data_IF_784129595031
#
_entry.id   IF_784129595031
#
_cell.length_a   1.000
_cell.length_b   1.000
_cell.length_c   1.000
_cell.angle_alpha   90.00
_cell.angle_beta   90.00
_cell.angle_gamma   90.00
#
_symmetry.space_group_name_H-M   'P 1'
#
loop_
_entity.id
_entity.type
_entity.pdbx_description
1 polymer ?
#
# COMPACT_ATOMS: atom_id res chain seq x y z
N UNK A 1 12.56 9.05 25.28
CA UNK A 1 11.05 9.88 24.69
C UNK A 1 10.18 8.73 25.10
N UNK A 2 9.02 9.43 25.15
CA UNK A 2 7.73 8.43 25.33
C UNK A 2 6.96 9.32 24.23
N UNK A 3 6.90 7.70 22.79
CA UNK A 3 6.29 8.24 21.84
C UNK A 3 4.73 7.54 21.68
N UNK A 4 3.80 8.29 20.80
CA UNK A 4 2.21 7.79 21.12
C UNK A 4 1.95 7.47 19.43
N UNK A 5 1.58 6.39 19.49
CA UNK A 5 1.37 5.89 18.13
C UNK A 5 0.09 5.29 17.99
N UNK A 6 -0.77 6.10 16.51
CA UNK A 6 -2.20 5.71 16.05
C UNK A 6 -2.02 4.11 15.89
N UNK A 7 -2.44 3.07 16.20
CA UNK A 7 -2.56 1.82 15.72
C UNK A 7 -4.32 1.41 15.27
N UNK A 8 -4.45 2.46 15.29
CA UNK A 8 -6.44 1.75 15.27
C UNK A 8 -6.28 1.05 13.42
N UNK A 9 -5.41 0.92 12.73
CA UNK A 9 -5.89 0.06 11.85
C UNK A 9 -4.57 -1.44 12.20
N UNK A 10 -4.22 -1.37 12.72
CA UNK A 10 -3.71 -3.12 13.22
C UNK A 10 -5.25 -3.62 13.56
N UNK A 11 -5.63 -4.50 12.74
CA UNK A 11 -7.07 -5.50 12.87
C UNK A 11 -6.58 -6.85 12.45
N UNK A 12 -7.13 -7.35 13.62
CA UNK A 12 -6.54 -9.05 13.62
C UNK A 12 -7.13 -9.44 12.65
N UNK A 13 -8.52 -9.15 12.44
CA UNK A 13 -9.25 -10.19 11.14
C UNK A 13 -9.03 -9.74 9.43
N UNK A 14 -8.85 -8.76 9.38
CA UNK A 14 -8.27 -8.03 8.29
C UNK A 14 -7.37 -6.86 7.91
N UNK A 15 -6.14 -6.85 8.13
CA UNK A 15 -5.21 -5.83 7.25
C UNK A 15 -4.93 -5.58 5.82
N UNK A 16 -4.69 -4.16 5.71
CA UNK A 16 -5.25 -3.90 4.79
C UNK A 16 -4.06 -2.53 4.12
N UNK A 17 -3.41 -1.76 3.20
CA UNK A 17 -2.15 -1.33 3.10
C UNK A 17 -1.95 -0.56 3.86
N UNK A 18 -2.93 0.06 4.92
CA UNK A 18 -2.28 0.82 6.13
C UNK A 18 -1.56 0.03 7.18
N UNK A 19 -2.98 -0.92 7.16
CA UNK A 19 -2.52 -2.01 8.55
C UNK A 19 -1.23 -2.26 8.35
N UNK A 20 -0.57 -3.30 6.99
CA UNK A 20 0.47 -3.68 7.12
C UNK A 20 1.40 -2.64 7.12
N UNK A 21 2.24 -1.41 6.48
CA UNK A 21 2.17 -0.27 6.45
C UNK A 21 2.94 -0.04 8.36
N UNK A 22 1.62 0.03 9.07
CA UNK A 22 1.95 0.08 10.24
C UNK A 22 2.42 -1.13 11.02
N UNK A 23 2.13 -2.45 11.00
CA UNK A 23 2.61 -3.60 11.39
C UNK A 23 4.16 -3.16 10.72
N UNK A 24 4.56 -3.45 9.97
CA UNK A 24 5.70 -3.68 9.43
C UNK A 24 6.54 -2.79 9.69
N UNK A 25 6.52 -1.19 9.83
CA UNK A 25 7.17 0.18 10.40
C UNK A 25 7.19 -0.23 11.89
N UNK A 26 6.23 -0.11 12.74
CA UNK A 26 6.04 -0.07 13.90
C UNK A 26 6.95 -1.05 14.99
N UNK A 27 6.31 -2.52 14.51
CA UNK A 27 7.38 -3.29 14.87
C UNK A 27 8.57 -3.52 15.03
N UNK A 28 9.41 -3.04 13.68
CA UNK A 28 10.90 -2.52 13.97
C UNK A 28 11.28 -1.40 14.75
N UNK A 29 10.50 -0.58 14.60
CA UNK A 29 10.95 0.43 15.56
C UNK A 29 10.99 0.27 16.97
N UNK A 30 9.57 -0.61 17.62
CA UNK A 30 9.29 -0.63 18.72
C UNK A 30 10.74 -2.16 19.13
N UNK A 31 11.27 -3.01 18.49
CA UNK A 31 12.04 -4.14 18.60
C UNK A 31 13.45 -3.31 18.79
N UNK A 32 13.81 -2.10 17.57
CA UNK A 32 15.07 -1.48 17.65
C UNK A 32 15.04 -0.62 18.67
N UNK A 33 14.50 -0.38 19.65
CA UNK A 33 14.39 0.64 20.36
C UNK A 33 14.44 0.13 21.67
N UNK A 34 14.40 -0.89 22.45
CA UNK A 34 13.54 -0.81 23.58
C UNK A 34 14.07 0.03 25.00
N UNK A 35 14.72 1.33 24.44
CA UNK A 35 15.47 1.99 25.40
C UNK A 35 13.99 3.51 25.69
N UNK A 36 13.42 3.02 24.58
CA UNK A 36 12.03 4.31 24.67
C UNK A 36 10.79 3.58 25.35
N UNK A 37 9.78 4.05 25.55
CA UNK A 37 8.35 3.82 25.93
C UNK A 37 7.83 4.12 24.67
N UNK A 38 6.38 3.40 24.11
CA UNK A 38 5.65 3.42 23.35
C UNK A 38 4.30 2.76 23.62
N UNK A 39 3.33 4.32 23.34
CA UNK A 39 1.82 3.76 23.43
C UNK A 39 1.38 4.07 22.70
N UNK A 40 0.49 2.55 22.41
CA UNK A 40 -0.25 2.84 21.40
C UNK A 40 -1.85 2.48 21.33
N UNK A 41 -2.10 3.74 20.61
CA UNK A 41 -3.67 4.32 20.64
C UNK A 41 -4.99 3.48 19.85
N UNK A 42 -5.21 2.31 20.57
CA UNK A 42 -6.29 1.67 19.73
C UNK A 42 -8.07 2.38 19.57
N UNK A 43 -8.89 2.41 18.47
CA UNK A 43 -9.66 2.82 18.75
C UNK A 43 -11.12 1.81 18.66
N UNK A 44 -10.76 0.35 19.29
CA UNK A 44 -11.62 -0.51 19.54
C UNK A 44 -10.78 -1.66 20.62
N UNK A 45 -10.97 -2.55 21.22
CA UNK A 45 -10.20 -3.91 21.50
C UNK A 45 -9.17 -4.62 20.65
N UNK A 46 -7.86 -4.82 21.10
CA UNK A 46 -6.57 -5.22 20.02
C UNK A 46 -6.62 -6.90 20.28
N UNK A 47 -5.85 -7.16 19.26
CA UNK A 47 -4.94 -8.24 19.73
C UNK A 47 -4.08 -8.44 19.97
N UNK A 48 -3.64 -9.39 21.31
CA UNK A 48 -2.39 -8.88 21.98
C UNK A 48 -1.17 -9.34 20.82
N UNK A 49 -1.35 -10.07 19.56
CA UNK A 49 0.07 -10.27 18.91
C UNK A 49 0.42 -8.65 18.31
N UNK A 50 -0.12 -8.13 18.44
CA UNK A 50 -0.04 -6.67 17.98
C UNK A 50 1.36 -5.48 18.98
N UNK A 51 1.27 -6.64 20.33
CA UNK A 51 2.21 -5.55 21.44
C UNK A 51 3.26 -6.26 21.51
N UNK A 52 4.31 -5.84 20.55
CA UNK A 52 5.54 -6.50 19.57
C UNK A 52 6.61 -6.75 20.70
N UNK A 53 6.42 -5.44 22.22
CA UNK A 53 7.26 -5.83 23.07
C UNK A 53 7.00 -5.51 24.18
N UNK A 54 7.89 -5.59 25.21
CA UNK A 54 7.54 -4.62 26.46
C UNK A 54 7.62 -3.61 27.28
N UNK A 55 7.98 -2.77 26.00
CA UNK A 55 8.06 -1.28 26.04
C UNK A 55 6.77 -0.47 25.55
N UNK A 56 6.10 -1.38 25.15
CA UNK A 56 4.52 -1.04 24.33
C UNK A 56 3.54 -1.24 25.48
N UNK A 57 2.90 -0.01 25.55
CA UNK A 57 1.56 -0.03 26.37
C UNK A 57 0.43 0.44 25.77
N UNK A 58 -0.28 -0.59 25.36
CA UNK A 58 -1.50 -0.67 25.06
C UNK A 58 -2.85 0.43 25.30
N UNK A 59 -3.13 1.03 25.14
CA UNK A 59 -4.80 1.81 25.37
C UNK A 59 -5.56 2.40 24.63
N UNK A 60 -6.89 1.41 24.76
CA UNK A 60 -8.13 1.41 24.17
C UNK A 60 -8.88 3.29 24.17
N UNK A 61 -9.55 3.80 23.40
CA UNK A 61 -9.65 4.85 23.36
C UNK A 61 -11.20 5.23 22.69
N UNK A 62 -11.91 5.91 23.58
CA UNK A 62 -13.53 5.85 22.83
C UNK A 62 -13.67 7.47 22.24
N UNK A 63 -14.61 7.49 21.41
CA UNK A 63 -15.03 6.62 21.03
C UNK A 63 -14.80 5.73 19.02
N UNK A 64 -15.06 4.56 18.82
CA UNK A 64 -14.63 4.06 17.75
C UNK A 64 -14.75 4.88 16.77
N UNK A 65 -13.02 4.91 15.94
CA UNK A 65 -12.78 6.32 15.03
C UNK A 65 -13.41 5.49 13.67
N UNK A 66 -14.61 5.18 13.28
CA UNK A 66 -15.63 3.88 12.49
C UNK A 66 -16.27 5.40 11.69
N UNK A 67 -16.15 6.52 12.00
CA UNK A 67 -17.49 7.51 10.82
C UNK A 67 -16.74 9.00 10.96
N UNK A 68 -16.88 9.82 9.77
CA UNK A 68 -15.96 10.99 9.77
C UNK A 68 -16.30 11.95 11.23
N UNK A 69 -17.64 12.21 11.96
CA UNK A 69 -18.00 12.98 13.33
C UNK A 69 -17.12 12.47 14.08
N UNK A 70 -16.73 10.66 14.21
CA UNK A 70 -16.33 10.05 15.63
C UNK A 70 -14.78 10.31 15.57
N UNK A 71 -14.07 10.42 13.66
CA UNK A 71 -12.88 10.97 13.86
C UNK A 71 -12.56 12.33 14.22
N UNK A 72 -13.22 13.02 14.07
CA UNK A 72 -12.96 14.39 14.67
C UNK A 72 -12.57 14.53 16.27
N UNK A 73 -14.05 13.40 16.70
CA UNK A 73 -13.92 13.47 18.23
C UNK A 73 -12.62 12.72 18.89
N UNK A 74 -12.32 11.52 18.13
CA UNK A 74 -11.17 10.22 18.33
C UNK A 74 -9.88 11.54 18.61
N UNK A 75 -9.40 12.24 17.20
CA UNK A 75 -8.34 13.20 17.25
C UNK A 75 -8.79 14.11 18.00
N UNK A 76 -9.41 15.04 18.48
CA UNK A 76 -9.51 16.24 18.52
C UNK A 76 -9.81 16.53 20.19
N UNK A 77 -10.74 15.21 20.68
CA UNK A 77 -10.61 14.96 22.23
C UNK A 77 -9.95 14.12 22.97
N UNK A 78 -10.14 12.55 22.64
CA UNK A 78 -9.81 11.66 22.83
C UNK A 78 -7.81 11.27 22.91
N UNK A 79 -7.55 11.61 21.40
CA UNK A 79 -5.81 11.42 21.53
C UNK A 79 -5.49 12.83 21.70
N UNK A 80 -5.89 13.60 21.71
CA UNK A 80 -5.45 15.22 22.67
C UNK A 80 -5.66 14.70 24.41
N UNK A 81 -6.32 14.01 24.78
CA UNK A 81 -6.31 13.98 26.29
C UNK A 81 -5.31 12.80 26.51
N UNK A 82 -5.30 11.99 25.50
CA UNK A 82 -4.20 10.60 26.31
C UNK A 82 -2.75 10.89 25.89
N UNK A 83 -2.77 11.87 24.85
CA UNK A 83 -1.12 12.72 24.54
C UNK A 83 -0.81 13.46 25.69
N UNK A 84 -1.37 14.27 26.39
CA UNK A 84 -1.02 14.99 27.62
C UNK A 84 -1.08 13.79 28.97
N UNK A 85 -2.04 12.89 28.87
CA UNK A 85 -2.33 11.80 30.04
C UNK A 85 -1.16 10.99 29.77
N UNK A 86 -0.67 10.56 29.28
CA UNK A 86 0.47 9.76 29.22
C UNK A 86 2.01 10.69 28.67
N UNK A 87 1.76 11.92 28.94
CA UNK A 87 3.24 12.27 28.81
C UNK A 87 3.65 12.08 27.60
N UNK A 88 3.23 12.06 25.94
CA UNK A 88 3.73 11.79 25.33
C UNK A 88 4.68 13.00 24.84
N UNK A 89 5.96 12.43 24.11
CA UNK A 89 6.55 13.54 24.00
C UNK A 89 6.43 14.34 21.98
N UNK A 90 6.09 12.92 21.18
CA UNK A 90 5.59 12.51 19.69
C UNK A 90 4.92 12.03 19.55
N UNK A 91 3.55 12.03 18.41
CA UNK A 91 2.90 11.58 18.40
C UNK A 91 3.19 11.15 16.43
N UNK A 92 2.81 9.59 16.77
CA UNK A 92 3.17 9.05 15.37
C UNK A 92 1.89 8.76 14.43
N UNK A 93 1.20 8.94 13.33
CA UNK A 93 0.08 8.45 12.79
C UNK A 93 0.34 7.94 11.44
N UNK A 94 0.33 6.56 11.40
CA UNK A 94 0.96 6.13 10.08
C UNK A 94 -0.24 6.62 8.83
N UNK A 95 -1.52 6.73 9.33
CA UNK A 95 -2.57 6.99 8.40
C UNK A 95 -2.55 8.61 8.20
N UNK A 96 -1.64 9.24 8.56
CA UNK A 96 -2.11 10.92 8.25
C UNK A 96 -3.21 11.54 9.23
N UNK A 97 -3.69 10.86 9.53
CA UNK A 97 -4.56 12.15 10.67
C UNK A 97 -4.18 12.27 11.81
N UNK A 98 -4.27 13.46 12.41
CA UNK A 98 -3.77 14.60 13.23
C UNK A 98 -4.63 15.28 14.11
N UNK A 99 -4.09 15.52 15.26
CA UNK A 99 -4.99 16.36 16.39
C UNK A 99 -4.48 17.58 16.19
N UNK A 100 -5.49 18.15 15.33
CA UNK A 100 -4.83 19.91 15.08
C UNK A 100 -5.24 20.78 16.63
N UNK A 101 -5.92 20.28 17.87
CA UNK A 101 -5.67 21.02 18.47
C UNK A 101 -4.81 20.88 20.18
N UNK A 102 -3.53 19.43 19.44
CA UNK A 102 -2.79 19.21 20.72
C UNK A 102 -1.15 20.24 20.31
N UNK A 103 -0.71 20.61 21.22
CA UNK A 103 0.41 21.10 21.46
C UNK A 103 1.41 20.03 21.10
N UNK A 104 1.57 18.58 21.07
CA UNK A 104 2.57 17.46 21.01
C UNK A 104 2.82 17.81 19.49
N UNK A 105 4.18 17.61 19.33
CA UNK A 105 4.65 17.30 17.59
C UNK A 105 3.82 15.97 17.47
N UNK A 106 3.77 16.27 15.94
CA UNK A 106 3.31 15.40 15.59
C UNK A 106 3.74 14.77 13.87
N UNK A 107 3.97 14.08 13.40
CA UNK A 107 4.75 13.34 12.68
C UNK A 107 3.28 12.50 12.15
N UNK A 108 3.22 12.43 10.95
CA UNK A 108 1.82 12.27 9.60
C UNK A 108 2.66 11.47 8.56
N UNK A 109 1.90 10.25 8.27
CA UNK A 109 2.24 9.99 6.95
C UNK A 109 1.21 10.01 6.25
N UNK A 110 1.46 10.65 4.76
CA UNK A 110 0.23 10.99 3.62
C UNK A 110 0.99 9.82 2.80
N UNK A 111 0.14 8.74 2.44
CA UNK A 111 0.53 7.91 1.20
C UNK A 111 0.17 8.14 0.12
N UNK A 112 -1.04 8.91 -0.30
CA UNK A 112 -1.25 9.43 -1.78
C UNK A 112 -2.48 10.63 -1.47
N UNK A 113 -3.38 11.29 -2.35
CA UNK A 113 -4.09 11.89 -2.34
C UNK A 113 -4.87 11.76 -3.40
N UNK A 114 -5.76 10.59 -3.52
CA UNK A 114 -6.68 9.78 -4.75
C UNK A 114 -7.39 10.39 -4.81
N UNK A 115 -8.03 10.83 -3.32
CA UNK A 115 -9.32 11.72 -3.02
C UNK A 115 -9.49 13.12 -3.62
N UNK A 116 -8.28 13.87 -4.05
CA UNK A 116 -8.34 15.47 -4.47
C UNK A 116 -8.41 14.97 -6.04
N UNK A 117 -7.73 14.15 -6.46
CA UNK A 117 -7.75 14.10 -7.88
C UNK A 117 -8.88 12.94 -8.70
N UNK A 118 -9.18 12.77 -8.13
CA UNK A 118 -10.60 11.06 -8.28
C UNK A 118 -11.56 10.91 -7.63
N UNK A 119 -12.45 12.46 -6.72
CA UNK A 119 -13.00 12.40 -5.76
C UNK A 119 -14.24 11.27 -6.33
N UNK A 120 -14.70 11.02 -7.54
CA UNK A 120 -15.83 9.88 -7.58
C UNK A 120 -15.49 8.57 -7.07
N UNK A 121 -13.74 8.27 -6.80
CA UNK A 121 -14.04 7.03 -6.62
C UNK A 121 -14.04 6.69 -5.18
N UNK A 122 -14.47 7.70 -4.22
CA UNK A 122 -14.69 8.08 -2.83
C UNK A 122 -16.10 8.36 -2.27
N UNK A 123 -16.98 7.52 -1.33
CA UNK A 123 -18.33 8.10 -1.06
C UNK A 123 -18.32 9.41 -1.07
N UNK A 124 -19.35 10.33 -1.03
CA UNK A 124 -19.51 11.82 -0.64
C UNK A 124 -19.32 12.35 0.59
N UNK A 125 -19.46 11.29 2.13
CA UNK A 125 -19.19 12.04 3.28
C UNK A 125 -17.93 12.00 3.60
N UNK A 126 -16.85 10.16 3.68
CA UNK A 126 -15.56 10.07 3.30
C UNK A 126 -14.98 11.39 2.73
N UNK A 127 -15.09 12.01 1.74
CA UNK A 127 -14.07 12.55 0.95
C UNK A 127 -14.80 14.10 1.12
N UNK A 128 -16.05 14.65 1.53
CA UNK A 128 -15.62 16.12 2.30
C UNK A 128 -15.12 15.86 3.73
N UNK A 129 -14.91 14.93 4.77
CA UNK A 129 -14.12 14.89 5.54
C UNK A 129 -12.86 15.18 5.28
N UNK A 130 -11.85 14.22 4.27
CA UNK A 130 -10.69 14.39 3.87
C UNK A 130 -10.12 15.58 3.12
N UNK A 131 -10.86 15.77 2.33
CA UNK A 131 -10.94 17.27 1.65
C UNK A 131 -10.92 18.65 2.71
N UNK A 132 -11.18 18.63 3.81
CA UNK A 132 -11.85 19.52 4.52
C UNK A 132 -10.88 19.09 5.87
N UNK A 133 -10.15 18.17 5.90
CA UNK A 133 -9.04 17.93 7.02
C UNK A 133 -7.68 17.38 6.51
N UNK A 134 -7.15 17.04 6.07
CA UNK A 134 -6.04 16.30 5.13
C UNK A 134 -5.63 17.55 4.39
N UNK A 135 -5.92 18.69 4.59
CA UNK A 135 -4.72 19.87 3.83
C UNK A 135 -4.59 20.89 5.24
N UNK A 136 -5.50 20.66 6.00
CA UNK A 136 -5.01 20.91 7.76
C UNK A 136 -4.33 20.33 8.44
N UNK A 137 -4.39 19.00 8.34
CA UNK A 137 -3.32 17.77 8.67
C UNK A 137 -1.82 17.94 8.48
N UNK A 138 -1.53 18.46 7.16
CA UNK A 138 -0.44 18.27 6.44
C UNK A 138 0.23 19.63 6.94
N UNK A 139 -0.26 21.09 6.82
CA UNK A 139 -0.19 22.23 7.93
C UNK A 139 0.21 21.85 9.50
N UNK A 140 -0.25 21.08 9.99
CA UNK A 140 -0.31 21.10 11.56
C UNK A 140 1.12 19.79 11.46
N UNK A 141 1.10 18.99 10.87
CA UNK A 141 2.25 18.17 10.67
C UNK A 141 3.81 18.66 11.52
N UNK A 142 4.41 18.11 12.36
CA UNK A 142 5.74 19.14 12.47
C UNK A 142 6.61 18.55 11.60
N UNK A 143 6.40 17.37 10.77
CA UNK A 143 6.94 16.64 9.60
C UNK A 143 5.79 15.35 8.87
N UNK A 144 5.77 15.53 7.43
CA UNK A 144 5.43 14.41 7.19
C UNK A 144 6.23 13.61 6.38
N UNK A 145 5.94 12.42 6.58
CA UNK A 145 6.04 11.02 5.84
C UNK A 145 5.53 10.69 4.40
N UNK A 146 6.00 10.21 3.23
CA UNK A 146 5.85 9.86 2.29
C UNK A 146 6.15 8.98 1.78
N UNK A 147 5.40 7.45 0.47
CA UNK A 147 5.54 6.74 0.67
C UNK A 147 6.33 6.67 -0.88
N UNK A 148 6.12 8.11 -1.96
CA UNK A 148 7.34 8.24 -2.97
C UNK A 148 7.58 9.61 -3.37
N UNK A 149 8.39 9.72 -4.03
CA UNK A 149 9.11 11.31 -4.85
C UNK A 149 7.69 12.04 -5.42
N UNK A 150 7.21 10.86 -6.09
CA UNK A 150 5.79 11.54 -7.35
C UNK A 150 4.61 12.09 -5.61
N UNK A 151 4.80 10.99 -4.81
CA UNK A 151 3.76 11.56 -3.40
C UNK A 151 3.84 12.60 -2.78
N UNK A 152 5.20 13.04 -2.67
CA UNK A 152 5.96 14.46 -2.23
C UNK A 152 5.81 15.33 -3.11
N UNK A 153 5.68 15.42 -4.50
CA UNK A 153 5.76 16.45 -5.22
C UNK A 153 4.09 16.70 -5.47
N UNK A 154 3.37 15.57 -5.06
CA UNK A 154 1.81 15.45 -5.30
C UNK A 154 1.41 16.56 -4.14
N UNK A 155 1.86 16.40 -2.61
CA UNK A 155 1.32 16.88 -1.68
C UNK A 155 1.88 18.73 -1.50
N UNK A 156 3.42 18.41 -2.06
CA UNK A 156 3.78 19.91 -1.91
C UNK A 156 2.71 20.88 -3.04
N UNK A 157 2.50 20.30 -3.91
CA UNK A 157 1.80 20.98 -5.56
C UNK A 157 -0.12 21.66 -4.64
N UNK A 158 -0.29 20.36 -3.93
CA UNK A 158 -1.74 20.05 -3.73
C UNK A 158 -2.20 20.99 -2.81
N UNK A 159 -0.76 20.69 -1.20
CA UNK A 159 -1.41 21.76 -0.46
C UNK A 159 -0.18 22.86 0.21
N UNK A 160 0.55 22.84 -0.78
CA UNK A 160 1.84 24.19 -0.66
C UNK A 160 2.88 24.06 1.15
N UNK A 161 3.16 22.64 0.97
CA UNK A 161 3.82 22.00 1.74
C UNK A 161 5.24 22.70 1.16
N UNK A 162 6.10 22.93 2.40
CA UNK A 162 7.72 23.12 2.17
C UNK A 162 8.41 21.41 1.45
N UNK A 163 8.59 21.76 0.69
CA UNK A 163 9.51 20.00 0.12
C UNK A 163 10.51 19.91 1.62
N UNK A 164 10.93 20.47 2.36
CA UNK A 164 12.23 20.24 3.50
C UNK A 164 11.22 19.88 4.45
N UNK A 165 9.64 19.94 4.64
CA UNK A 165 8.98 19.51 5.56
C UNK A 165 8.62 17.47 4.89
N UNK A 166 8.98 17.25 3.97
CA UNK A 166 8.63 16.09 3.59
C UNK A 166 9.62 14.83 3.46
N UNK A 167 9.85 13.95 4.45
CA UNK A 167 10.71 12.86 3.70
C UNK A 167 9.68 11.59 2.65
N UNK A 168 10.68 11.30 2.30
CA UNK A 168 10.17 10.10 1.38
C UNK A 168 11.09 9.04 1.66
N UNK A 169 9.60 8.02 2.57
CA UNK A 169 10.40 6.32 3.10
C UNK A 169 9.59 5.70 2.18
N UNK A 170 9.91 4.66 1.12
CA UNK A 170 9.95 3.72 0.24
C UNK A 170 8.98 2.72 1.12
N UNK A 171 8.01 2.12 0.34
CA UNK A 171 7.75 1.10 1.24
C UNK A 171 8.49 -0.14 0.90
N UNK A 172 8.84 -1.53 1.56
CA UNK A 172 9.08 -2.69 1.23
C UNK A 172 7.99 -3.26 0.82
N UNK A 173 8.67 -5.05 0.87
CA UNK A 173 7.86 -6.11 1.03
C UNK A 173 7.83 -7.19 1.74
N UNK A 174 7.22 -8.01 1.94
CA UNK A 174 7.56 -8.99 2.88
C UNK A 174 9.04 -9.89 2.40
N UNK A 175 9.73 -10.65 3.22
CA UNK A 175 10.79 -11.53 2.72
C UNK A 175 10.62 -12.64 2.18
N UNK A 176 9.54 -13.36 2.62
CA UNK A 176 8.80 -14.38 2.26
C UNK A 176 8.58 -14.45 0.49
N UNK A 177 8.34 -13.27 -0.12
CA UNK A 177 8.10 -12.84 -1.60
C UNK A 177 9.70 -13.37 -2.32
N UNK A 178 10.10 -14.68 -2.63
CA UNK A 178 11.05 -15.30 -3.12
C UNK A 178 10.58 -15.92 -4.92
N UNK A 179 11.67 -16.51 -5.64
CA UNK A 179 11.59 -16.91 -6.74
C UNK A 179 10.99 -18.24 -6.17
N UNK A 180 10.47 -19.40 -6.93
CA UNK A 180 10.03 -20.52 -6.73
C UNK A 180 10.85 -21.29 -7.80
N UNK A 181 11.06 -22.41 -7.26
CA UNK A 181 11.71 -23.44 -8.29
C UNK A 181 10.62 -24.19 -9.26
N UNK A 182 11.21 -24.51 -10.49
CA UNK A 182 10.44 -25.04 -11.63
C UNK A 182 9.61 -26.04 -10.92
N UNK A 183 9.56 -27.13 -10.37
CA UNK A 183 8.59 -27.73 -9.80
C UNK A 183 7.58 -27.34 -9.03
N UNK A 184 7.69 -26.42 -7.86
CA UNK A 184 6.84 -25.51 -6.85
C UNK A 184 6.14 -24.89 -7.73
N UNK A 185 6.54 -24.20 -9.10
CA UNK A 185 5.66 -23.35 -9.85
C UNK A 185 4.80 -24.04 -10.84
N UNK A 186 5.01 -25.88 -11.21
CA UNK A 186 3.89 -26.31 -11.94
C UNK A 186 3.03 -27.01 -10.81
N UNK A 187 3.52 -27.31 -9.78
CA UNK A 187 2.73 -27.82 -8.76
C UNK A 187 0.87 -26.49 -8.17
N UNK A 188 1.92 -25.37 -8.23
CA UNK A 188 1.12 -24.33 -8.53
C UNK A 188 0.16 -24.08 -9.33
N UNK A 189 0.74 -23.77 -10.57
CA UNK A 189 -0.29 -23.75 -12.05
C UNK A 189 -0.81 -24.79 -11.96
N UNK A 190 -0.38 -26.41 -11.82
CA UNK A 190 -1.67 -27.38 -11.89
C UNK A 190 -3.02 -27.39 -10.69
N UNK A 191 -2.53 -27.04 -9.12
CA UNK A 191 -3.75 -26.31 -8.86
C UNK A 191 -4.62 -25.50 -8.97
N UNK A 192 -3.98 -24.35 -9.99
CA UNK A 192 -4.73 -22.98 -9.78
C UNK A 192 -5.81 -23.23 -11.26
N UNK A 193 -4.60 -23.53 -12.27
CA UNK A 193 -5.31 -23.10 -13.66
C UNK A 193 -5.15 -24.15 -14.30
N UNK A 194 -4.70 -25.30 -14.07
CA UNK A 194 -4.61 -26.60 -14.63
C UNK A 194 -3.61 -26.80 -15.39
N UNK A 195 -2.49 -26.45 -14.88
CA UNK A 195 -0.90 -26.29 -15.45
C UNK A 195 -0.92 -25.04 -16.46
N UNK A 196 -1.54 -24.27 -16.45
CA UNK A 196 -1.63 -23.52 -17.42
C UNK A 196 -0.71 -21.88 -16.66
N UNK A 197 -0.08 -21.09 -17.78
CA UNK A 197 0.74 -20.19 -17.14
C UNK A 197 -0.40 -19.14 -17.15
N UNK A 198 0.06 -17.90 -16.26
CA UNK A 198 -1.13 -17.16 -15.82
C UNK A 198 -0.65 -15.39 -15.70
N UNK A 199 -1.19 -14.72 -16.48
CA UNK A 199 -1.13 -13.17 -15.88
C UNK A 199 -1.26 -12.83 -14.40
N UNK A 200 -1.08 -12.48 -13.26
CA UNK A 200 -1.94 -11.74 -12.20
C UNK A 200 -2.02 -10.63 -11.94
N UNK A 201 -2.75 -10.33 -11.34
CA UNK A 201 -3.43 -9.12 -10.64
C UNK A 201 -3.65 -9.29 -9.09
N UNK A 202 -3.00 -8.09 -8.52
CA UNK A 202 -3.06 -8.37 -6.94
C UNK A 202 -3.50 -7.43 -6.27
N UNK A 203 -4.71 -7.21 -5.94
CA UNK A 203 -5.38 -5.82 -5.19
C UNK A 203 -6.81 -5.58 -5.28
N UNK A 204 -7.11 -4.74 -4.29
CA UNK A 204 -8.37 -5.01 -4.25
C UNK A 204 -9.26 -4.46 -5.32
N UNK A 205 -10.37 -4.99 -5.73
CA UNK A 205 -11.10 -4.83 -6.92
C UNK A 205 -11.83 -3.39 -6.37
N UNK A 206 -11.36 -2.35 -7.02
CA UNK A 206 -11.97 -0.65 -7.05
C UNK A 206 -11.56 0.04 -8.13
N UNK A 207 -12.08 0.65 -8.48
CA UNK A 207 -12.28 1.46 -10.02
C UNK A 207 -10.72 2.26 -10.37
N UNK A 208 -9.70 2.52 -9.67
CA UNK A 208 -8.86 3.12 -9.59
C UNK A 208 -7.67 1.89 -9.58
N UNK A 209 -7.71 0.86 -9.35
CA UNK A 209 -7.09 -0.59 -10.08
C UNK A 209 -7.45 -1.07 -11.22
N UNK A 210 -8.28 -0.50 -11.88
CA UNK A 210 -8.51 -0.95 -13.05
C UNK A 210 -8.48 -1.60 -13.95
N UNK A 211 -9.18 -3.01 -12.94
CA UNK A 211 -9.22 -4.62 -13.46
C UNK A 211 -10.53 -4.59 -14.49
N UNK A 212 -11.19 -3.61 -14.56
CA UNK A 212 -12.12 -4.16 -15.46
C UNK A 212 -11.69 -3.74 -17.33
N UNK A 213 -10.60 -2.46 -17.47
CA UNK A 213 -9.86 -2.52 -18.32
C UNK A 213 -8.76 -3.35 -19.13
N UNK A 214 -8.17 -3.71 -17.82
CA UNK A 214 -6.98 -5.39 -17.93
C UNK A 214 -7.92 -6.70 -18.11
N UNK A 215 -9.03 -6.96 -18.04
CA UNK A 215 -10.06 -7.62 -18.37
C UNK A 215 -10.08 -7.67 -19.72
N UNK A 216 -10.84 -5.86 -20.05
CA UNK A 216 -10.58 -6.28 -21.67
C UNK A 216 -10.01 -5.99 -22.58
N UNK A 217 -8.57 -5.63 -22.35
CA UNK A 217 -6.90 -6.28 -22.68
C UNK A 217 -6.86 -7.75 -22.84
N UNK A 218 -7.21 -8.34 -21.59
CA UNK A 218 -7.04 -9.73 -21.51
C UNK A 218 -7.55 -10.55 -22.43
N UNK A 219 -9.27 -9.93 -22.93
CA UNK A 219 -10.08 -10.45 -23.78
C UNK A 219 -9.39 -10.33 -24.88
N UNK A 220 -8.65 -9.42 -25.39
CA UNK A 220 -7.90 -9.22 -26.84
C UNK A 220 -6.53 -9.96 -27.18
N UNK A 221 -5.67 -10.00 -25.88
CA UNK A 221 -4.69 -11.12 -25.63
C UNK A 221 -4.89 -12.35 -25.87
N UNK A 222 -6.42 -13.06 -25.42
CA UNK A 222 -7.04 -14.15 -25.38
C UNK A 222 -7.57 -14.63 -26.94
N UNK A 223 -7.71 -14.01 -27.85
CA UNK A 223 -7.81 -14.37 -28.84
C UNK A 223 -6.75 -14.72 -29.95
N UNK A 224 -5.59 -14.31 -29.74
CA UNK A 224 -4.12 -14.74 -30.50
C UNK A 224 -3.42 -15.71 -29.36
N UNK A 225 -3.47 -15.45 -28.24
CA UNK A 225 -3.03 -16.80 -27.14
C UNK A 225 -3.93 -17.72 -25.80
N UNK A 226 -3.65 -18.63 -26.72
CA UNK A 226 -4.65 -19.88 -25.90
C UNK A 226 -4.05 -20.35 -24.51
N UNK A 227 -2.86 -20.35 -23.93
CA UNK A 227 -2.28 -20.77 -23.88
C UNK A 227 -2.00 -20.38 -22.10
N UNK A 228 -2.21 -18.94 -21.81
CA UNK A 228 -2.08 -17.90 -21.21
C UNK A 228 -3.48 -18.11 -20.10
N UNK A 229 -3.77 -17.83 -18.94
CA UNK A 229 -4.62 -17.26 -18.02
C UNK A 229 -4.66 -15.98 -17.56
N UNK A 230 -5.57 -15.43 -16.89
CA UNK A 230 -5.86 -14.00 -16.23
C UNK A 230 -6.35 -14.66 -14.67
N UNK A 231 -4.92 -14.61 -13.48
CA UNK A 231 -5.48 -14.47 -12.06
C UNK A 231 -5.70 -13.53 -11.55
N UNK A 232 -6.92 -13.14 -10.97
CA UNK A 232 -7.16 -11.95 -10.10
C UNK A 232 -7.26 -12.22 -8.75
N UNK A 233 -6.52 -11.43 -7.96
CA UNK A 233 -5.93 -11.51 -6.72
C UNK A 233 -6.76 -10.48 -5.57
N UNK A 234 -7.83 -10.95 -5.28
CA UNK A 234 -8.18 -9.96 -4.01
C UNK A 234 -9.98 -9.62 -4.47
N UNK A 235 -10.51 -8.88 -3.54
CA UNK A 235 -11.71 -8.62 -3.17
C UNK A 235 -12.62 -7.25 -3.47
N UNK A 236 -13.75 -7.59 -4.01
CA UNK A 236 -14.47 -5.81 -3.85
C UNK A 236 -14.74 -5.44 -2.67
N UNK A 237 -14.08 -4.39 -2.73
CA UNK A 237 -14.16 -3.13 -1.38
C UNK A 237 -15.69 -2.68 -1.68
N UNK A 238 -16.51 -2.50 -2.55
CA UNK A 238 -18.10 -2.25 -2.48
C UNK A 238 -18.81 -2.90 -3.10
N UNK A 239 -19.69 -3.87 -2.63
CA UNK A 239 -20.21 -4.84 -2.88
C UNK A 239 -21.78 -4.01 -4.31
N UNK A 240 -21.89 -3.06 -4.31
CA UNK A 240 -22.64 -2.23 -5.13
C UNK A 240 -22.00 -1.59 -6.56
N UNK A 241 -20.65 -1.27 -6.73
CA UNK A 241 -19.80 -1.26 -7.58
C UNK A 241 -19.00 -1.64 -8.63
N UNK A 242 -19.44 -3.29 -8.34
CA UNK A 242 -19.25 -4.24 -9.32
C UNK A 242 -19.41 -4.20 -10.90
N UNK A 243 -20.19 -2.83 -10.99
CA UNK A 243 -20.07 -2.36 -12.39
C UNK A 243 -18.56 -2.10 -13.14
N UNK A 244 -17.53 -2.13 -12.58
CA UNK A 244 -16.12 -2.35 -12.99
C UNK A 244 -15.45 -3.62 -13.93
N UNK A 245 -16.09 -4.59 -13.97
CA UNK A 245 -16.29 -5.95 -14.41
C UNK A 245 -16.88 -5.92 -15.50
N UNK A 246 -16.45 -5.71 -16.77
CA UNK A 246 -16.89 -5.83 -17.51
C UNK A 246 -17.89 -7.50 -18.39
N UNK A 247 -18.77 -7.84 -18.70
CA UNK A 247 -19.57 -8.88 -19.89
C UNK A 247 -18.57 -8.95 -20.80
N UNK A 248 -17.92 -10.64 -20.34
CA UNK A 248 -17.34 -11.22 -21.31
C UNK A 248 -18.12 -12.39 -21.66
N UNK A 249 -17.70 -12.96 -22.96
CA UNK A 249 -17.92 -14.45 -23.52
C UNK A 249 -17.75 -15.29 -22.67
N UNK A 250 -18.59 -16.41 -22.29
CA UNK A 250 -18.10 -17.62 -21.39
C UNK A 250 -16.91 -18.41 -21.78
N UNK A 251 -16.54 -18.52 -22.98
CA UNK A 251 -15.31 -19.15 -23.34
C UNK A 251 -13.87 -18.35 -22.30
N UNK A 252 -13.91 -16.65 -22.57
CA UNK A 252 -13.15 -16.06 -21.62
C UNK A 252 -13.29 -15.90 -20.41
N UNK A 253 -14.71 -15.91 -19.31
CA UNK A 253 -14.86 -16.60 -18.42
C UNK A 253 -14.15 -17.70 -17.63
N UNK A 254 -14.29 -18.87 -18.60
CA UNK A 254 -13.46 -19.66 -18.25
C UNK A 254 -11.67 -19.64 -17.56
N UNK A 255 -11.17 -18.41 -18.68
CA UNK A 255 -10.15 -17.80 -18.80
C UNK A 255 -9.09 -17.35 -17.18
N UNK A 256 -10.49 -16.18 -16.58
CA UNK A 256 -10.07 -15.13 -15.84
C UNK A 256 -10.60 -16.02 -14.54
N UNK A 257 -9.44 -16.05 -13.65
CA UNK A 257 -10.10 -16.71 -12.57
C UNK A 257 -9.66 -16.00 -11.11
N UNK A 258 -10.94 -15.60 -10.61
CA UNK A 258 -11.09 -15.19 -8.76
C UNK A 258 -10.65 -15.61 -7.92
N UNK A 259 -9.35 -15.60 -6.70
CA UNK A 259 -8.93 -16.20 -5.83
C UNK A 259 -9.67 -15.33 -4.82
N UNK A 260 -10.34 -14.69 -4.40
CA UNK A 260 -10.75 -13.69 -3.46
C UNK A 260 -9.43 -13.04 -2.86
N UNK A 261 -9.90 -12.60 -1.38
CA UNK A 261 -8.87 -12.76 -0.41
C UNK A 261 -7.85 -14.01 -0.15
N UNK A 262 -7.05 -13.84 0.14
CA UNK A 262 -5.76 -15.07 0.12
C UNK A 262 -4.57 -14.42 1.20
N UNK A 263 -4.26 -15.69 1.56
CA UNK A 263 -3.37 -15.27 3.03
C UNK A 263 -1.87 -14.90 2.17
N UNK A 264 -0.93 -13.95 3.01
CA UNK A 264 -0.07 -13.84 2.54
C UNK A 264 0.77 -15.30 2.05
N UNK A 265 1.34 -16.17 2.87
CA UNK A 265 2.11 -17.45 2.19
C UNK A 265 1.28 -17.89 1.03
N UNK A 266 -0.33 -18.01 0.75
CA UNK A 266 -0.90 -18.19 -0.40
C UNK A 266 -0.58 -17.03 -1.75
N UNK A 267 -0.43 -15.77 -1.16
CA UNK A 267 0.10 -14.76 -2.53
C UNK A 267 1.31 -15.22 -2.79
N UNK A 268 2.26 -15.36 -1.83
CA UNK A 268 3.40 -15.41 -2.15
C UNK A 268 3.53 -16.83 -3.16
N UNK A 269 3.04 -18.02 -3.06
CA UNK A 269 3.05 -19.07 -4.21
C UNK A 269 2.76 -18.61 -5.23
N UNK A 270 0.80 -17.53 -5.62
CA UNK A 270 0.52 -17.54 -6.86
C UNK A 270 1.34 -16.57 -7.66
N UNK A 271 2.10 -15.30 -6.72
CA UNK A 271 3.05 -14.31 -7.10
C UNK A 271 4.31 -15.37 -7.59
N UNK A 272 5.08 -16.13 -7.20
CA UNK A 272 6.42 -16.77 -7.32
C UNK A 272 6.14 -18.00 -8.84
N UNK A 273 4.38 -17.99 -9.06
CA UNK A 273 4.37 -18.96 -9.96
C UNK A 273 3.42 -18.61 -11.57
N UNK A 274 3.20 -16.90 -11.24
CA UNK A 274 2.94 -16.55 -12.68
C UNK A 274 3.55 -16.11 -13.53
N UNK A 275 3.19 -16.07 -14.58
CA UNK A 275 4.04 -15.83 -16.11
C UNK A 275 4.43 -13.99 -15.45
N UNK A 276 3.61 -13.07 -15.60
CA UNK A 276 3.65 -11.76 -15.19
C UNK A 276 2.87 -11.18 -14.55
N UNK A 277 3.43 -9.86 -14.12
CA UNK A 277 2.37 -9.02 -12.87
C UNK A 277 1.91 -8.44 -13.97
N UNK A 278 0.49 -8.22 -13.94
CA UNK A 278 0.00 -6.79 -14.50
C UNK A 278 -0.82 -5.98 -13.83
N UNK A 279 -0.25 -4.67 -14.36
CA UNK A 279 -0.53 -3.82 -12.51
C UNK A 279 -0.80 -2.02 -13.25
N UNK A 280 -1.92 -2.08 -13.46
CA UNK A 280 -2.00 -0.96 -14.54
C UNK A 280 -2.87 0.23 -13.73
N UNK A 281 -3.06 0.57 -12.69
CA UNK A 281 -3.65 1.12 -11.89
C UNK A 281 -3.80 2.83 -12.36
N UNK A 282 -4.59 3.61 -12.43
CA UNK A 282 -4.87 5.07 -13.24
C UNK A 282 -3.98 5.62 -12.07
N UNK A 283 -4.54 5.59 -10.47
CA UNK A 283 -3.69 6.25 -9.55
C UNK A 283 -3.30 5.73 -8.24
N UNK A 284 -1.86 5.56 -7.90
CA UNK A 284 -1.57 4.66 -6.90
C UNK A 284 -0.26 5.85 -6.04
N UNK A 285 0.15 5.99 -4.75
CA UNK A 285 0.95 6.22 -3.81
C UNK A 285 2.40 5.65 -4.22
N UNK A 286 2.53 4.11 -4.41
CA UNK A 286 3.52 3.46 -4.14
C UNK A 286 3.40 2.14 -5.20
N UNK A 287 2.39 1.27 -5.34
CA UNK A 287 2.26 -0.11 -5.34
C UNK A 287 2.89 -1.00 -5.10
N UNK A 288 2.79 -1.51 -3.67
CA UNK A 288 4.00 -2.60 -3.41
C UNK A 288 3.69 -4.15 -4.24
N UNK A 289 2.45 -4.50 -4.72
CA UNK A 289 2.73 -5.52 -5.47
C UNK A 289 3.68 -5.57 -6.86
N UNK A 290 3.84 -4.63 -6.93
CA UNK A 290 5.46 -4.32 -7.78
C UNK A 290 6.46 -4.74 -7.14
N UNK A 291 6.43 -4.38 -5.91
CA UNK A 291 7.93 -5.18 -5.22
C UNK A 291 7.75 -6.44 -4.54
N UNK A 292 6.78 -6.70 -4.41
CA UNK A 292 5.81 -8.50 -3.90
C UNK A 292 6.78 -9.25 -5.70
N UNK A 293 5.92 -8.62 -6.67
CA UNK A 293 6.54 -9.37 -7.87
C UNK A 293 8.01 -8.95 -8.18
N UNK A 294 8.84 -8.02 -8.11
CA UNK A 294 10.08 -7.64 -8.34
C UNK A 294 11.14 -8.93 -7.46
N UNK A 295 10.68 -9.21 -6.21
CA UNK A 295 10.84 -10.18 -5.37
C UNK A 295 10.80 -11.86 -5.65
N UNK A 296 9.71 -11.59 -6.31
CA UNK A 296 9.79 -13.34 -6.94
C UNK A 296 10.30 -13.45 -8.55
N UNK A 297 10.89 -12.33 -8.46
CA UNK A 297 11.96 -12.12 -9.98
C UNK A 297 10.71 -12.51 -11.33
N UNK A 298 9.55 -11.78 -11.02
CA UNK A 298 8.35 -11.47 -12.51
C UNK A 298 8.79 -10.48 -13.07
N UNK A 299 8.27 -10.79 -14.68
CA UNK A 299 8.24 -9.72 -15.21
C UNK A 299 6.91 -8.88 -14.80
N UNK A 300 7.16 -7.43 -15.36
CA UNK A 300 5.92 -6.60 -15.01
C UNK A 300 5.44 -5.34 -16.04
N UNK A 301 4.11 -5.77 -16.45
CA UNK A 301 3.56 -5.26 -17.25
C UNK A 301 3.14 -3.66 -16.07
N UNK A 302 3.37 -2.45 -15.92
CA UNK A 302 2.90 -1.67 -15.35
C UNK A 302 2.20 -0.52 -15.96
N UNK A 303 1.10 -0.04 -15.23
CA UNK A 303 0.55 1.76 -15.88
C UNK A 303 2.12 2.93 -15.65
N UNK A 304 1.69 3.79 -17.16
CA UNK A 304 2.95 4.93 -16.77
C UNK A 304 2.61 5.97 -16.27
N UNK A 305 1.59 5.94 -15.00
CA UNK A 305 1.45 7.42 -14.43
C UNK A 305 1.72 6.64 -12.50
N UNK A 306 1.37 8.33 -12.14
CA UNK A 306 1.62 8.66 -10.90
C UNK A 306 3.07 7.61 -9.85
N UNK A 307 3.49 7.04 -9.24
CA UNK A 307 4.46 6.87 -8.67
C UNK A 307 5.51 5.28 -9.44
N UNK A 308 4.36 4.62 -10.23
CA UNK A 308 4.97 3.31 -10.83
C UNK A 308 6.14 3.57 -11.82
N UNK A 309 6.79 4.18 -12.53
CA UNK A 309 7.74 4.51 -13.06
C UNK A 309 8.93 4.76 -11.72
N UNK A 310 8.61 5.24 -10.75
CA UNK A 310 9.49 5.46 -9.86
C UNK A 310 9.61 4.27 -9.13
N UNK A 311 8.88 3.47 -8.58
CA UNK A 311 9.07 2.10 -8.20
C UNK A 311 9.63 0.96 -9.38
N UNK A 312 9.13 0.62 -10.17
CA UNK A 312 9.82 -0.40 -11.14
C UNK A 312 10.62 -0.39 -11.60
N UNK A 313 10.71 1.68 -12.03
CA UNK A 313 12.29 1.67 -13.21
C UNK A 313 12.05 0.81 -14.21
N UNK A 314 13.46 0.12 -14.49
CA UNK A 314 13.37 -0.50 -15.69
C UNK A 314 12.94 -1.66 -15.54
N UNK A 315 12.43 -2.23 -14.36
CA UNK A 315 12.09 -3.25 -14.55
C UNK A 315 10.31 -4.06 -15.05
N UNK A 316 9.86 -3.09 -15.68
CA UNK A 316 8.72 -3.28 -16.45
C UNK A 316 8.23 -2.35 -17.80
N UNK A 317 8.00 -3.40 -18.61
CA UNK A 317 6.59 -2.54 -19.74
C UNK A 317 6.09 -1.69 -19.52
N UNK A 318 6.21 -0.39 -19.64
CA UNK A 318 4.82 0.79 -19.11
C UNK A 318 4.01 0.78 -20.55
N UNK A 319 2.92 1.06 -20.03
CA UNK A 319 1.75 1.18 -20.57
C UNK A 319 0.91 2.19 -20.23
N UNK A 320 -0.04 2.48 -20.96
CA UNK A 320 -0.99 3.54 -21.08
C UNK A 320 -2.42 3.02 -20.12
N UNK A 321 -2.41 3.19 -18.90
CA UNK A 321 -3.88 2.13 -18.31
C UNK A 321 -4.61 2.36 -18.91
N UNK A 322 -5.38 3.56 -19.80
CA UNK A 322 -6.33 4.18 -20.22
C UNK A 322 -6.43 3.45 -21.66
N UNK A 323 -5.75 2.83 -22.45
CA UNK A 323 -5.21 2.23 -23.35
C UNK A 323 -5.30 1.09 -23.69
N UNK A 324 -6.44 0.02 -23.87
CA UNK A 324 -6.51 -1.43 -23.97
C UNK A 324 -5.99 -2.06 -24.59
N UNK A 325 -5.52 -1.28 -26.21
CA UNK A 325 -5.20 -2.16 -27.11
C UNK A 325 -3.44 -1.92 -26.97
N UNK A 326 -2.68 -1.07 -25.76
CA UNK A 326 -1.60 -1.15 -25.50
C UNK A 326 -1.36 -2.15 -25.07
N UNK A 327 -2.08 -2.11 -23.89
CA UNK A 327 -2.20 -3.00 -22.56
C UNK A 327 -2.00 -4.39 -23.43
N UNK A 328 -2.68 -5.12 -24.26
CA UNK A 328 -2.86 -6.22 -24.39
C UNK A 328 -1.42 -6.03 -25.62
N UNK A 329 -1.21 -5.42 -26.50
CA UNK A 329 0.04 -5.20 -27.19
C UNK A 329 1.15 -5.56 -26.00
N UNK A 330 1.50 -5.40 -24.95
CA UNK A 330 2.45 -5.33 -24.29
C UNK A 330 2.57 -6.82 -23.48
N UNK A 331 1.22 -7.85 -24.07
CA UNK A 331 0.64 -8.61 -22.95
C UNK A 331 1.54 -9.60 -24.11
N UNK A 332 1.04 -9.54 -25.75
CA UNK A 332 1.70 -10.09 -26.71
C UNK A 332 2.63 -10.37 -26.72
N UNK A 333 3.16 -9.36 -27.15
CA UNK A 333 4.68 -8.88 -26.93
C UNK A 333 5.42 -9.89 -26.06
N UNK A 334 5.16 -9.62 -24.53
CA UNK A 334 5.82 -10.41 -23.70
C UNK A 334 5.75 -11.86 -23.59
N UNK A 335 4.30 -12.26 -23.77
CA UNK A 335 4.11 -14.15 -24.02
C UNK A 335 5.22 -14.33 -25.40
N UNK A 336 5.26 -13.23 -26.35
CA UNK A 336 6.21 -14.31 -27.77
C UNK A 336 7.58 -13.49 -27.57
N UNK A 337 8.45 -12.72 -26.79
CA UNK A 337 9.73 -12.69 -26.10
C UNK A 337 10.25 -13.24 -24.84
N UNK A 338 11.27 -14.72 -24.72
CA UNK A 338 11.47 -15.21 -23.84
C UNK A 338 12.59 -14.42 -23.29
N UNK A 339 13.45 -13.86 -24.70
CA UNK A 339 14.89 -13.02 -24.01
C UNK A 339 14.12 -11.90 -23.12
N UNK A 340 13.29 -11.23 -23.80
CA UNK A 340 12.37 -10.25 -22.96
C UNK A 340 12.20 -10.59 -21.59
N UNK A 341 11.52 -11.58 -21.51
CA UNK A 341 10.88 -12.19 -20.06
C UNK A 341 12.10 -12.63 -19.01
N UNK A 342 13.15 -12.92 -19.23
CA UNK A 342 14.61 -13.05 -19.18
C UNK A 342 14.82 -12.03 -18.56
N UNK A 343 15.25 -10.86 -19.61
CA UNK A 343 16.14 -9.70 -18.97
C UNK A 343 15.03 -9.09 -17.80
N UNK A 344 13.54 -9.04 -18.10
CA UNK A 344 12.54 -8.37 -17.22
C UNK A 344 12.84 -9.10 -15.74
N UNK A 345 12.62 -10.06 -15.74
CA UNK A 345 12.81 -10.94 -14.83
C UNK A 345 14.21 -10.96 -13.74
N UNK A 346 15.43 -10.41 -14.28
CA UNK A 346 16.96 -9.76 -14.10
C UNK A 346 16.43 -8.90 -13.25
N UNK A 347 16.08 -7.93 -14.26
CA UNK A 347 15.91 -6.24 -13.88
C UNK A 347 15.11 -6.25 -12.37
N UNK A 348 13.79 -7.13 -12.17
CA UNK A 348 13.05 -7.52 -11.18
C UNK A 348 13.82 -7.43 -9.80
N UNK A 349 14.90 -8.50 -9.73
CA UNK A 349 15.53 -9.00 -8.49
C UNK A 349 16.49 -8.33 -7.94
N UNK A 350 17.33 -7.29 -9.15
CA UNK A 350 17.98 -6.38 -9.33
C UNK A 350 17.52 -5.11 -8.19
N UNK A 351 16.08 -5.28 -8.78
CA UNK A 351 15.43 -3.43 -8.33
C UNK A 351 14.75 -3.42 -7.28
N UNK A 352 14.30 -4.62 -6.83
CA UNK A 352 13.68 -5.38 -5.12
C UNK A 352 14.62 -5.15 -4.46
N UNK A 353 15.75 -5.09 -4.49
CA UNK A 353 16.91 -4.85 -3.35
C UNK A 353 16.98 -3.30 -2.98
N UNK A 354 16.28 -2.64 -3.48
CA UNK A 354 16.45 -1.04 -2.93
C UNK A 354 15.39 -0.96 -2.06
N UNK A 355 14.29 -1.98 -1.82
CA UNK A 355 13.09 -1.80 -0.81
C UNK A 355 12.96 -2.78 0.46
N UNK A 356 12.50 -2.08 1.87
CA UNK A 356 13.38 -2.63 1.88
C UNK A 356 12.53 -2.22 3.50
N UNK A 357 11.37 -3.08 4.31
CA UNK A 357 10.77 -2.27 5.54
C UNK A 357 11.71 -2.13 6.11
N UNK A 358 12.79 -2.25 6.28
CA UNK A 358 14.19 -1.93 7.72
C UNK A 358 14.24 -0.64 7.07
N UNK A 359 14.87 -0.35 5.86
CA UNK A 359 14.84 0.93 5.57
C UNK A 359 13.67 2.25 6.07
N UNK A 360 12.48 1.74 5.59
CA UNK A 360 11.51 2.29 5.79
C UNK A 360 11.45 2.65 7.14
N UNK A 361 11.45 1.83 8.24
CA UNK A 361 11.05 2.05 9.82
C UNK A 361 12.59 2.94 10.43
N UNK A 362 13.88 2.98 9.55
CA UNK A 362 14.73 3.67 9.72
C UNK A 362 14.70 4.96 9.65
N UNK A 363 14.30 5.26 8.49
CA UNK A 363 14.20 6.54 8.22
C UNK A 363 13.30 6.96 8.80
N UNK A 364 11.65 6.36 8.96
CA UNK A 364 10.66 6.73 9.84
C UNK A 364 11.09 7.14 11.41
N UNK A 365 11.74 6.48 12.08
CA UNK A 365 12.67 6.80 13.10
C UNK A 365 13.99 7.61 13.31
N UNK A 366 14.45 8.21 12.62
CA UNK A 366 15.35 8.88 12.17
C UNK A 366 14.04 10.42 12.35
N UNK A 367 13.14 10.60 11.39
CA UNK A 367 12.69 11.85 11.22
C UNK A 367 11.41 11.64 12.39
N UNK A 368 11.23 10.95 13.10
CA UNK A 368 10.16 11.16 14.23
C UNK A 368 11.12 10.82 15.65
N UNK A 369 12.32 10.87 15.67
CA UNK A 369 13.36 11.26 16.93
C UNK A 369 13.83 12.52 16.60
N UNK A 370 14.01 13.15 15.35
CA UNK A 370 14.22 14.49 15.01
C UNK A 370 12.90 15.44 15.51
N UNK A 371 11.25 14.88 15.58
CA UNK A 371 10.22 15.82 15.46
C UNK A 371 9.99 15.54 17.03
N UNK A 372 10.58 14.51 17.61
CA UNK A 372 9.97 14.65 19.16
C UNK A 372 10.96 15.24 19.54
N UNK A 373 12.39 15.83 19.57
CA UNK A 373 13.31 16.82 19.88
C UNK A 373 12.68 18.16 20.39
N UNK A 374 11.90 18.44 19.20
CA UNK A 374 10.87 19.85 19.20
C UNK A 374 10.54 20.53 20.46
N UNK A 375 9.85 18.99 21.20
CA UNK A 375 8.73 19.14 22.39
C UNK A 375 10.14 19.70 23.29
N UNK A 376 11.09 19.77 23.43
CA UNK A 376 12.02 19.76 24.56
C UNK A 376 13.08 21.32 24.82
N UNK A 377 12.99 21.75 23.22
CA UNK A 377 13.59 23.19 23.14
C UNK A 377 12.57 24.14 23.31
N UNK A 378 11.41 23.69 23.59
CA UNK A 378 10.13 24.81 23.86
C UNK A 378 10.45 24.98 25.32
N UNK A 379 11.34 24.43 26.50
CA UNK A 379 11.19 24.65 27.86
C UNK A 379 12.51 25.29 28.33
N UNK A 380 12.71 26.46 27.56
CA UNK A 380 13.65 27.87 28.01
C UNK A 380 13.13 28.76 28.27
#
# INVERSE_FOLDING_TARGET
MRIGINTRFLLSSKMEGFGWYTYEVVKRMVEAHPEHEFVFFFDRPFDPKFIFAKNVTPVVLFPPARHPILFVWWFEYSIKRALKKYRIDVFYSPDGYLSLRSPVPQLGVIHDLNFEHHPEDIPASPLRYLRKYFPKFAKKAAHILTVSEYSKQDIVQSYGISPSKITVAWNGASESFLPLEAEEIQTVRIEKTSGRPYFIFVGAIHPRKNVGRLIEAFGKFAQVNPDIDLLIVGESLWANKASSIPEVSEELKKRILFSGHVSLAELNKLMGAAFALTYIPYFEGFGIPLVEAMRCGLPIIAGNLTCLPEVAGEAAIYVNPFDIEEVSKAMIYLASDEQKQAELAQKSLKRAALFSWNHTAEATWNVLTETGKLNHGKTI
#
